data_IF_680283464461
#
_entry.id   IF_680283464461
#
_cell.length_a   1.000
_cell.length_b   1.000
_cell.length_c   1.000
_cell.angle_alpha   90.00
_cell.angle_beta   90.00
_cell.angle_gamma   90.00
#
_symmetry.space_group_name_H-M   'P 1'
#
loop_
_entity.id
_entity.type
_entity.pdbx_description
1 polymer ?
#
# COMPACT_ATOMS: atom_id res chain seq x y z
N UNK A 1 -50.35 -31.12 42.11
CA UNK A 1 -49.97 -29.90 42.91
C UNK A 1 -48.37 -29.78 43.09
N UNK A 2 -47.65 -29.13 42.38
CA UNK A 2 -46.30 -28.77 42.66
C UNK A 2 -45.49 -28.37 41.35
N UNK A 3 -45.35 -26.81 41.77
CA UNK A 3 -45.04 -26.02 40.77
C UNK A 3 -43.43 -26.33 40.16
N UNK A 4 -42.80 -25.69 38.93
CA UNK A 4 -41.58 -25.86 38.37
C UNK A 4 -40.96 -24.53 39.04
N UNK A 5 -40.41 -24.05 40.04
CA UNK A 5 -39.44 -22.89 40.34
C UNK A 5 -38.38 -22.88 39.98
N UNK A 6 -37.83 -22.18 39.01
CA UNK A 6 -36.76 -21.46 38.15
C UNK A 6 -35.83 -20.95 39.40
N UNK A 7 -34.44 -22.04 39.68
CA UNK A 7 -33.31 -21.70 39.79
C UNK A 7 -32.43 -20.40 39.06
N UNK A 8 -32.19 -19.72 39.83
CA UNK A 8 -31.79 -18.24 39.63
C UNK A 8 -29.98 -18.79 39.60
N UNK A 9 -29.33 -17.16 38.44
CA UNK A 9 -28.23 -17.60 38.05
C UNK A 9 -27.32 -16.71 39.28
N UNK A 10 -26.81 -17.76 40.37
CA UNK A 10 -26.53 -17.38 41.67
C UNK A 10 -25.34 -18.29 42.03
N UNK A 11 -24.84 -18.84 41.32
CA UNK A 11 -23.87 -20.29 41.89
C UNK A 11 -22.64 -20.29 40.64
N UNK A 12 -22.35 -19.25 40.24
CA UNK A 12 -20.72 -19.52 39.53
C UNK A 12 -19.79 -18.04 39.88
N UNK A 13 -20.36 -17.87 40.68
CA UNK A 13 -19.12 -16.37 41.11
C UNK A 13 -18.60 -16.77 42.35
N UNK A 14 -18.16 -17.81 42.70
CA UNK A 14 -17.21 -17.92 44.10
C UNK A 14 -16.30 -18.56 43.43
N UNK A 15 -14.77 -18.58 42.22
CA UNK A 15 -13.70 -18.85 43.23
C UNK A 15 -12.99 -17.86 41.98
N UNK A 16 -12.70 -16.74 42.58
CA UNK A 16 -11.51 -15.63 41.94
C UNK A 16 -10.68 -15.62 43.39
N UNK A 17 -9.25 -16.25 43.26
CA UNK A 17 -7.78 -15.83 43.97
C UNK A 17 -7.85 -14.31 44.21
N UNK A 18 -7.69 -14.28 45.56
CA UNK A 18 -7.66 -12.64 45.96
C UNK A 18 -6.25 -11.51 45.03
N UNK A 19 -6.44 -10.59 45.09
CA UNK A 19 -5.79 -9.69 44.73
C UNK A 19 -3.65 -9.59 45.20
N UNK A 20 -3.41 -9.89 43.70
CA UNK A 20 -2.22 -9.74 44.51
C UNK A 20 -2.21 -8.13 44.59
N UNK A 21 -1.90 -7.17 45.41
CA UNK A 21 -0.88 -6.29 45.56
C UNK A 21 0.61 -5.99 45.49
N UNK A 22 0.39 -5.30 44.43
CA UNK A 22 2.07 -4.41 43.80
C UNK A 22 2.50 -4.06 44.97
N UNK A 23 3.21 -4.71 45.00
CA UNK A 23 4.38 -3.68 46.02
C UNK A 23 5.09 -2.79 45.48
N UNK A 24 4.94 -1.58 45.32
CA UNK A 24 6.02 -0.72 44.85
C UNK A 24 6.98 -0.35 45.50
N UNK A 25 8.49 -0.51 45.54
CA UNK A 25 9.78 0.07 46.16
C UNK A 25 9.29 1.28 45.60
N UNK A 26 9.61 2.36 46.25
CA UNK A 26 10.69 3.67 46.37
C UNK A 26 11.86 3.38 46.15
N UNK A 27 13.41 3.09 45.74
CA UNK A 27 14.58 3.14 45.92
C UNK A 27 14.79 4.87 46.14
N UNK A 28 15.23 4.64 47.89
CA UNK A 28 15.09 6.03 48.81
C UNK A 28 16.85 6.32 48.50
N UNK A 29 17.36 7.35 47.24
CA UNK A 29 18.73 7.37 47.33
C UNK A 29 19.37 8.02 48.08
N UNK A 30 19.75 7.79 49.27
CA UNK A 30 20.27 8.39 50.16
C UNK A 30 20.75 7.11 51.40
N UNK A 31 22.00 6.51 50.85
CA UNK A 31 23.01 6.61 51.87
C UNK A 31 24.10 6.39 51.23
N UNK A 32 26.00 6.88 51.28
CA UNK A 32 26.66 6.66 51.04
C UNK A 32 27.48 5.84 51.27
N UNK A 33 27.76 4.01 50.55
CA UNK A 33 28.87 3.46 51.36
C UNK A 33 30.14 3.78 50.00
N UNK A 34 31.37 3.76 50.78
CA UNK A 34 32.29 3.55 49.95
C UNK A 34 32.61 2.11 49.85
N UNK A 35 33.17 2.34 47.63
CA UNK A 35 33.61 0.68 47.50
C UNK A 35 34.30 1.07 46.54
N UNK A 36 36.19 0.72 45.95
CA UNK A 36 36.88 1.35 45.17
C UNK A 36 36.42 1.50 43.56
N UNK A 37 36.86 1.90 42.49
CA UNK A 37 36.84 1.99 41.35
C UNK A 37 37.76 0.61 40.64
N UNK A 38 36.92 -0.51 40.62
CA UNK A 38 37.99 -1.21 39.59
C UNK A 38 37.18 -1.70 37.84
N UNK A 39 37.97 -1.30 36.91
CA UNK A 39 37.77 -1.17 35.71
C UNK A 39 35.78 -1.39 34.92
N UNK A 40 35.78 -0.48 34.84
CA UNK A 40 34.62 -0.72 33.47
C UNK A 40 35.10 -0.25 32.37
N UNK A 41 36.07 -0.57 31.39
CA UNK A 41 36.05 -0.46 30.04
C UNK A 41 34.93 -0.97 29.01
N UNK A 42 33.65 -1.30 29.95
CA UNK A 42 32.37 -1.43 29.39
C UNK A 42 30.97 -0.34 29.74
N UNK A 43 31.82 0.92 30.04
CA UNK A 43 31.19 2.14 30.14
C UNK A 43 30.62 3.13 28.90
N UNK A 44 31.39 2.48 27.55
CA UNK A 44 30.90 3.03 26.50
C UNK A 44 29.17 3.41 26.06
N UNK A 45 28.71 2.35 26.98
CA UNK A 45 27.37 2.52 26.80
C UNK A 45 26.15 2.74 28.13
N UNK A 46 26.29 3.64 29.12
CA UNK A 46 25.58 4.58 29.52
C UNK A 46 24.05 4.02 28.95
N UNK A 47 23.03 3.21 30.16
CA UNK A 47 21.82 3.01 29.88
C UNK A 47 20.99 4.51 29.41
N UNK A 48 21.40 5.48 29.42
CA UNK A 48 21.00 7.15 28.74
C UNK A 48 21.44 6.53 27.21
N UNK A 49 22.65 6.62 26.68
CA UNK A 49 23.07 6.81 25.65
C UNK A 49 22.21 5.46 24.58
N UNK A 50 22.21 4.36 24.83
CA UNK A 50 21.44 3.36 24.39
C UNK A 50 19.99 3.60 24.34
N UNK A 51 19.36 4.24 25.55
CA UNK A 51 17.94 4.56 25.47
C UNK A 51 17.62 5.77 23.86
N UNK A 52 18.90 6.76 24.24
CA UNK A 52 19.16 8.21 23.14
C UNK A 52 19.32 7.28 21.70
N UNK A 53 20.33 5.86 21.80
CA UNK A 53 20.21 5.25 20.54
C UNK A 53 19.12 4.67 20.04
N UNK A 54 18.03 3.96 20.87
CA UNK A 54 16.78 3.25 20.24
C UNK A 54 16.21 4.26 20.07
N UNK A 55 15.97 5.87 20.73
CA UNK A 55 15.00 7.08 20.06
C UNK A 55 15.57 7.41 18.79
N UNK A 56 16.35 7.46 18.60
CA UNK A 56 17.07 7.70 17.30
C UNK A 56 16.95 6.81 16.37
N UNK A 57 16.75 5.39 16.40
CA UNK A 57 17.08 4.44 15.52
C UNK A 57 15.12 3.92 15.12
N UNK A 58 14.14 4.38 15.97
CA UNK A 58 12.84 4.13 16.17
C UNK A 58 12.61 5.55 16.45
N UNK A 59 12.32 6.28 16.78
CA UNK A 59 11.83 7.17 16.56
C UNK A 59 11.96 8.42 15.24
N UNK A 60 13.88 8.75 15.29
CA UNK A 60 14.21 10.40 14.59
C UNK A 60 14.37 9.66 12.93
N UNK A 61 15.39 8.24 12.73
CA UNK A 61 15.87 8.04 11.06
C UNK A 61 14.44 7.34 10.60
N UNK A 62 13.30 6.93 11.39
CA UNK A 62 12.02 6.58 9.97
C UNK A 62 11.25 7.52 10.00
N UNK A 63 11.58 8.92 10.97
CA UNK A 63 10.40 10.28 10.70
C UNK A 63 11.37 11.04 9.43
N UNK A 64 12.48 10.68 9.87
CA UNK A 64 13.26 11.35 8.50
C UNK A 64 12.73 10.52 7.37
N UNK A 65 13.04 9.33 7.29
CA UNK A 65 13.07 8.66 6.22
C UNK A 65 11.37 8.60 5.87
N UNK A 66 10.14 9.15 6.10
CA UNK A 66 8.99 9.48 5.93
C UNK A 66 9.02 10.38 5.77
N UNK A 67 9.97 11.53 6.56
CA UNK A 67 9.66 12.97 5.59
C UNK A 67 10.18 13.11 4.16
N UNK A 68 11.37 12.73 3.93
CA UNK A 68 11.87 12.53 2.80
C UNK A 68 10.91 11.58 1.70
N UNK A 69 10.84 10.53 1.93
CA UNK A 69 9.59 10.28 0.87
C UNK A 69 8.27 10.95 0.47
N UNK A 70 8.00 11.51 2.00
CA UNK A 70 6.60 12.43 1.50
C UNK A 70 6.98 13.59 0.75
N UNK A 71 8.05 13.95 0.52
CA UNK A 71 9.01 14.80 -0.33
C UNK A 71 8.66 14.44 -1.80
N UNK A 72 9.39 13.14 -1.61
CA UNK A 72 9.39 12.92 -3.11
C UNK A 72 8.13 12.22 -3.79
N UNK A 73 7.39 12.21 -2.49
CA UNK A 73 5.84 11.77 -3.43
C UNK A 73 4.99 12.98 -3.80
N UNK A 74 5.26 13.98 -2.58
CA UNK A 74 4.85 15.21 -3.45
C UNK A 74 6.15 15.67 -4.62
N UNK A 75 6.60 15.41 -4.64
CA UNK A 75 7.38 15.77 -6.27
C UNK A 75 6.80 15.62 -7.43
N UNK A 76 6.26 16.48 -8.22
CA UNK A 76 5.41 15.90 -9.52
C UNK A 76 6.32 15.25 -10.51
N UNK A 77 5.78 14.16 -10.34
CA UNK A 77 5.32 13.02 -11.39
C UNK A 77 5.21 13.33 -12.48
N UNK A 78 5.69 12.56 -13.55
CA UNK A 78 5.67 12.91 -14.85
C UNK A 78 4.64 11.83 -15.30
N UNK A 79 3.36 12.15 -14.92
CA UNK A 79 2.24 12.12 -15.63
C UNK A 79 2.15 11.35 -16.99
N UNK A 80 2.06 10.69 -17.64
CA UNK A 80 1.60 10.34 -19.30
C UNK A 80 0.39 11.53 -19.63
N UNK A 81 0.54 11.99 -20.40
CA UNK A 81 -0.40 13.22 -21.18
C UNK A 81 -1.84 12.87 -21.16
N UNK A 82 -1.54 11.50 -21.91
CA UNK A 82 -3.22 10.46 -22.00
C UNK A 82 -4.07 10.57 -20.95
N UNK A 83 -3.27 10.49 -19.82
CA UNK A 83 -4.19 9.53 -19.03
C UNK A 83 -4.40 10.60 -17.77
N UNK A 84 -4.61 11.85 -18.50
CA UNK A 84 -4.89 13.39 -17.94
C UNK A 84 -6.31 13.83 -18.46
N UNK A 85 -7.47 13.58 -17.83
CA UNK A 85 -8.29 13.95 -18.01
C UNK A 85 -8.31 15.65 -18.96
N UNK A 86 -7.93 16.40 -20.41
CA UNK A 86 -8.22 17.74 -20.53
C UNK A 86 -9.48 18.48 -19.67
N UNK A 87 -9.57 19.36 -19.54
CA UNK A 87 -10.12 20.64 -19.16
C UNK A 87 -11.28 20.49 -19.21
N UNK A 88 -11.79 20.31 -20.50
CA UNK A 88 -13.36 20.14 -21.17
C UNK A 88 -13.99 19.51 -21.67
N UNK A 89 -12.91 18.13 -20.76
CA UNK A 89 -14.07 16.35 -20.96
C UNK A 89 -14.69 16.97 -19.93
N UNK A 90 -16.11 15.88 -19.79
CA UNK A 90 -17.27 16.02 -19.01
C UNK A 90 -16.89 14.79 -18.39
N UNK A 91 -16.73 14.53 -17.17
CA UNK A 91 -17.02 13.17 -16.43
C UNK A 91 -18.61 12.50 -16.78
N UNK A 92 -18.51 11.09 -16.90
CA UNK A 92 -19.67 10.61 -17.87
C UNK A 92 -19.84 8.94 -16.48
N UNK A 93 -21.10 8.95 -16.02
CA UNK A 93 -21.16 8.02 -14.80
C UNK A 93 -22.30 7.03 -15.35
N UNK A 94 -22.78 7.35 -16.66
CA UNK A 94 -23.92 6.40 -17.30
C UNK A 94 -23.07 4.86 -18.07
N UNK A 95 -23.74 3.83 -17.34
CA UNK A 95 -23.20 2.60 -17.72
C UNK A 95 -21.92 2.21 -17.95
N UNK A 96 -21.07 2.25 -17.13
CA UNK A 96 -19.54 2.55 -16.61
C UNK A 96 -18.73 0.96 -17.17
N UNK A 97 -19.80 -0.05 -16.83
CA UNK A 97 -19.55 -1.75 -16.88
C UNK A 97 -19.29 -1.87 -18.66
N UNK A 98 -19.76 -0.75 -19.25
CA UNK A 98 -20.05 -1.01 -20.69
C UNK A 98 -18.82 -0.18 -21.40
N UNK A 99 -18.57 0.92 -21.25
CA UNK A 99 -17.59 1.68 -21.27
C UNK A 99 -16.14 1.69 -20.60
N UNK A 100 -16.15 0.69 -19.49
CA UNK A 100 -15.05 0.46 -18.91
C UNK A 100 -14.89 -0.78 -18.06
N UNK A 101 -14.99 -1.76 -18.93
CA UNK A 101 -15.28 -3.02 -18.58
C UNK A 101 -13.89 -4.10 -17.88
N UNK A 102 -13.32 -2.82 -17.05
CA UNK A 102 -11.91 -3.41 -16.40
C UNK A 102 -12.38 -4.04 -14.94
N UNK A 103 -12.10 -5.78 -14.57
CA UNK A 103 -13.02 -5.59 -13.20
C UNK A 103 -11.44 -5.49 -12.39
N UNK A 104 -10.33 -6.17 -13.19
CA UNK A 104 -9.04 -6.10 -12.28
C UNK A 104 -7.66 -5.51 -12.86
N UNK A 105 -6.80 -5.62 -12.29
CA UNK A 105 -5.36 -5.20 -12.69
C UNK A 105 -4.60 -7.12 -12.13
N UNK A 106 -4.08 -7.14 -12.66
CA UNK A 106 -2.90 -8.31 -12.97
C UNK A 106 -1.33 -7.41 -12.98
N UNK A 107 -0.99 -6.96 -11.42
CA UNK A 107 -0.02 -6.31 -11.48
C UNK A 107 1.29 -7.44 -10.88
N UNK A 108 2.48 -7.10 -11.49
CA UNK A 108 3.15 -8.30 -11.14
C UNK A 108 3.29 -9.83 -10.23
N UNK A 109 2.32 -10.54 -10.93
CA UNK A 109 1.59 -12.26 -10.11
C UNK A 109 0.70 -11.53 -9.21
N UNK A 110 0.24 -10.31 -9.24
CA UNK A 110 -1.00 -10.41 -7.49
C UNK A 110 -2.08 -9.88 -8.53
N UNK A 111 -3.29 -10.03 -8.14
CA UNK A 111 -4.75 -9.58 -8.76
C UNK A 111 -5.21 -8.46 -7.93
N UNK A 112 -5.86 -7.16 -8.18
CA UNK A 112 -5.81 -6.20 -7.56
C UNK A 112 -7.32 -5.79 -7.82
N UNK A 113 -8.24 -5.99 -7.39
CA UNK A 113 -9.97 -5.68 -7.84
C UNK A 113 -9.94 -4.14 -7.74
N UNK A 114 -10.58 -3.70 -8.63
CA UNK A 114 -10.45 -2.02 -9.43
C UNK A 114 -12.46 -1.98 -9.03
N UNK A 115 -12.74 -0.33 -8.43
CA UNK A 115 -14.00 0.03 -9.22
C UNK A 115 -13.86 0.95 -10.00
N UNK A 116 -14.68 1.14 -11.20
CA UNK A 116 -14.47 2.58 -12.13
C UNK A 116 -15.91 3.05 -11.57
N UNK A 117 -15.40 4.39 -11.25
CA UNK A 117 -16.06 5.74 -10.40
C UNK A 117 -16.69 6.21 -11.61
N UNK A 118 -16.05 7.24 -13.07
CA UNK A 118 -16.35 7.82 -13.83
C UNK A 118 -15.33 7.24 -15.13
N UNK A 119 -15.77 7.91 -15.84
CA UNK A 119 -14.91 8.02 -17.16
C UNK A 119 -15.49 9.47 -18.14
N UNK A 120 -14.17 9.13 -19.04
CA UNK A 120 -14.16 10.36 -20.03
C UNK A 120 -14.24 9.94 -21.57
N UNK A 121 -14.70 10.14 -22.37
CA UNK A 121 -14.77 9.77 -23.79
C UNK A 121 -13.26 10.69 -24.38
N UNK A 122 -12.34 9.72 -24.85
CA UNK A 122 -11.03 10.30 -25.60
C UNK A 122 -11.14 10.00 -27.21
N UNK A 123 -10.13 10.76 -27.91
CA UNK A 123 -10.06 10.23 -28.92
C UNK A 123 -9.46 8.86 -29.54
N UNK A 124 -8.47 8.44 -28.40
CA UNK A 124 -7.92 6.84 -28.68
C UNK A 124 -8.78 5.80 -28.11
N UNK A 125 -10.17 6.26 -27.05
CA UNK A 125 -11.13 5.02 -26.42
C UNK A 125 -11.55 5.60 -25.81
N UNK A 126 -11.57 5.34 -23.96
CA UNK A 126 -12.26 5.42 -22.73
C UNK A 126 -10.69 5.64 -21.90
N UNK A 127 -11.17 6.91 -21.37
CA UNK A 127 -10.00 7.53 -20.02
C UNK A 127 -11.18 6.97 -18.78
N UNK A 128 -10.39 5.80 -17.95
CA UNK A 128 -11.63 5.75 -17.19
C UNK A 128 -11.40 5.91 -15.45
N UNK A 129 -11.74 6.75 -14.78
CA UNK A 129 -10.93 6.78 -13.32
C UNK A 129 -11.68 5.27 -12.69
N UNK A 130 -10.47 5.42 -11.93
CA UNK A 130 -10.87 3.52 -11.19
C UNK A 130 -10.03 3.73 -9.11
N UNK A 131 -10.64 3.29 -8.62
CA UNK A 131 -10.18 3.05 -7.08
C UNK A 131 -10.09 1.46 -6.60
N UNK A 132 -8.87 0.96 -6.06
CA UNK A 132 -9.09 0.19 -5.36
C UNK A 132 -8.73 0.93 -3.77
N UNK A 133 -10.78 0.37 -3.08
CA UNK A 133 -10.77 0.67 -1.95
C UNK A 133 -9.91 0.30 -0.87
N UNK A 134 -9.60 -0.70 -1.15
CA UNK A 134 -8.80 -1.59 -0.55
C UNK A 134 -7.44 -1.03 0.22
N UNK A 135 -7.23 0.11 -0.65
CA UNK A 135 -5.98 0.46 -0.54
C UNK A 135 -5.86 1.40 -0.39
N UNK A 136 -7.00 2.17 -0.39
CA UNK A 136 -6.87 3.60 -0.80
C UNK A 136 -5.93 4.10 -2.11
N UNK A 137 -6.48 3.29 -3.25
CA UNK A 137 -5.59 4.01 -3.85
C UNK A 137 -6.75 4.48 -5.42
N UNK A 138 -6.20 5.82 -5.78
CA UNK A 138 -6.54 6.31 -7.15
C UNK A 138 -6.05 6.32 -8.39
N UNK A 139 -6.33 6.20 -9.53
CA UNK A 139 -5.73 6.63 -10.15
C UNK A 139 -7.11 6.52 -11.87
N UNK A 140 -6.20 6.12 -12.90
CA UNK A 140 -6.78 6.85 -14.44
C UNK A 140 -6.36 5.20 -14.95
N UNK A 141 -7.13 4.61 -16.07
CA UNK A 141 -6.47 4.31 -17.53
C UNK A 141 -7.10 4.31 -18.45
N UNK A 142 -6.19 4.67 -19.70
CA UNK A 142 -6.22 4.58 -20.73
C UNK A 142 -6.89 3.31 -21.42
N UNK A 143 -8.15 2.91 -21.81
CA UNK A 143 -8.13 1.72 -22.49
C UNK A 143 -8.73 1.89 -24.25
N UNK A 144 -7.78 2.05 -25.23
CA UNK A 144 -7.56 1.91 -26.49
C UNK A 144 -8.90 0.79 -27.23
N UNK A 145 -9.50 1.33 -28.06
CA UNK A 145 -10.49 0.34 -29.07
C UNK A 145 -9.83 -0.18 -29.96
N UNK A 146 -8.07 -0.34 -30.46
CA UNK A 146 -7.54 -1.20 -31.28
C UNK A 146 -7.26 -2.14 -30.91
N UNK A 147 -7.89 -3.64 -31.08
CA UNK A 147 -6.75 -4.59 -30.88
C UNK A 147 -5.79 -5.01 -31.18
N UNK A 148 -5.00 -5.08 -30.14
CA UNK A 148 -3.26 -5.88 -30.66
C UNK A 148 -2.69 -7.30 -29.97
N UNK A 149 -1.97 -7.48 -30.32
CA UNK A 149 -0.92 -8.71 -29.92
C UNK A 149 -1.15 -8.69 -28.28
N UNK A 150 -1.62 -9.63 -27.34
CA UNK A 150 -1.29 -9.66 -25.86
C UNK A 150 0.26 -9.35 -25.60
N UNK A 151 0.45 -8.63 -24.80
CA UNK A 151 1.45 -8.42 -23.88
C UNK A 151 2.59 -9.37 -23.34
N UNK A 152 3.51 -9.81 -22.81
CA UNK A 152 4.08 -10.39 -22.37
C UNK A 152 3.49 -11.21 -21.02
N UNK A 153 2.90 -10.29 -20.37
CA UNK A 153 2.45 -10.59 -18.79
C UNK A 153 1.01 -11.09 -19.26
N UNK A 154 0.58 -11.06 -20.67
CA UNK A 154 -0.89 -11.52 -20.45
C UNK A 154 -1.50 -12.87 -21.20
N UNK A 155 -1.82 -13.64 -20.43
CA UNK A 155 -2.32 -15.16 -20.92
C UNK A 155 -2.95 -15.41 -22.67
N UNK A 156 -1.95 -16.21 -23.33
CA UNK A 156 -2.07 -16.91 -24.48
C UNK A 156 -3.67 -17.03 -25.06
N UNK A 157 -3.90 -16.69 -24.17
CA UNK A 157 -5.61 -17.19 -24.32
C UNK A 157 -6.10 -16.11 -24.69
N UNK A 158 -5.84 -15.04 -24.50
CA UNK A 158 -6.14 -13.74 -24.71
C UNK A 158 -6.15 -13.29 -26.17
N UNK A 159 -5.13 -13.88 -26.88
CA UNK A 159 -4.71 -13.89 -28.13
C UNK A 159 -6.26 -13.17 -29.31
N UNK A 160 -5.84 -12.28 -29.91
CA UNK A 160 -6.94 -11.89 -30.57
C UNK A 160 -8.14 -10.61 -29.75
N UNK A 161 -8.22 -11.17 -28.48
CA UNK A 161 -9.49 -10.21 -27.68
C UNK A 161 -8.75 -9.30 -26.78
N UNK A 162 -7.08 -8.28 -27.15
CA UNK A 162 -6.28 -8.20 -26.32
C UNK A 162 -6.42 -6.30 -26.92
N UNK A 163 -6.79 -5.29 -25.85
CA UNK A 163 -6.36 -4.17 -25.69
C UNK A 163 -5.45 -3.15 -25.67
N UNK A 164 -5.11 -2.21 -26.16
CA UNK A 164 -3.89 -1.53 -25.42
C UNK A 164 -4.41 -1.14 -24.47
N UNK A 165 -3.63 -1.18 -22.91
CA UNK A 165 -3.77 -0.98 -21.66
C UNK A 165 -2.57 0.15 -20.86
N UNK A 166 -3.11 1.25 -20.35
CA UNK A 166 -2.02 2.00 -19.66
C UNK A 166 -2.84 2.72 -18.31
N UNK A 167 -2.04 2.40 -17.36
CA UNK A 167 -2.75 3.42 -15.94
C UNK A 167 -1.26 3.69 -15.59
N UNK A 168 -1.71 5.15 -14.72
CA UNK A 168 -1.03 5.02 -13.34
C UNK A 168 -2.08 5.29 -12.08
N UNK A 169 -1.76 5.18 -11.47
CA UNK A 169 -2.22 5.15 -9.80
C UNK A 169 -1.52 6.10 -8.63
N UNK A 170 -2.07 6.65 -7.59
CA UNK A 170 -1.54 7.19 -6.18
C UNK A 170 -1.58 5.92 -5.13
N UNK A 171 -1.19 5.37 -4.32
CA UNK A 171 -1.37 4.66 -2.89
C UNK A 171 -1.07 6.42 -1.91
N UNK A 172 -2.22 6.87 -1.54
CA UNK A 172 -2.12 7.46 -0.29
C UNK A 172 -2.08 6.81 1.43
N UNK A 173 -1.03 6.67 1.77
CA UNK A 173 -1.31 6.32 3.54
C UNK A 173 -0.35 7.73 4.28
N UNK A 174 -1.54 8.02 4.82
CA UNK A 174 -1.18 8.64 6.17
C UNK A 174 -0.20 8.02 7.10
N UNK A 175 1.01 7.87 6.87
CA UNK A 175 1.68 7.07 8.18
C UNK A 175 2.75 5.87 7.79
N UNK A 176 2.12 5.71 6.84
CA UNK A 176 2.71 4.10 5.65
C UNK A 176 3.04 4.53 4.32
N UNK A 177 4.12 3.80 3.30
CA UNK A 177 4.46 4.01 2.09
C UNK A 177 3.64 5.32 1.49
N UNK A 178 3.75 6.35 0.76
CA UNK A 178 3.60 6.29 -0.16
C UNK A 178 3.33 6.30 -1.77
N UNK A 179 3.12 6.02 -2.46
CA UNK A 179 4.27 5.63 -4.27
C UNK A 179 3.03 6.24 -4.97
N UNK A 180 3.91 6.53 -6.02
CA UNK A 180 2.87 6.58 -7.34
C UNK A 180 3.22 5.37 -8.63
N UNK A 181 2.79 5.13 -9.37
CA UNK A 181 2.95 3.87 -10.13
C UNK A 181 2.64 4.15 -11.83
N UNK A 182 3.47 3.96 -12.93
CA UNK A 182 2.91 4.09 -13.60
C UNK A 182 3.38 2.78 -14.72
N UNK A 183 1.88 1.28 -15.48
CA UNK A 183 2.28 0.48 -15.78
C UNK A 183 1.58 0.60 -17.14
N UNK A 184 2.13 -0.84 -18.08
CA UNK A 184 1.47 -0.84 -19.37
C UNK A 184 1.37 -1.79 -19.92
N UNK A 185 0.20 -2.57 -20.56
CA UNK A 185 0.00 -3.52 -21.05
C UNK A 185 -0.81 -3.84 -22.08
N UNK A 186 -1.66 -5.19 -21.41
CA UNK A 186 -3.30 -5.37 -22.50
C UNK A 186 -4.13 -5.44 -21.89
N UNK A 187 -5.16 -5.16 -22.17
CA UNK A 187 -6.53 -5.71 -21.53
C UNK A 187 -7.08 -6.98 -22.18
N UNK A 188 -7.81 -7.56 -21.40
CA UNK A 188 -8.35 -8.72 -22.03
C UNK A 188 -9.59 -9.16 -22.28
N UNK A 189 -10.22 -9.04 -23.24
CA UNK A 189 -11.83 -8.56 -22.84
C UNK A 189 -12.81 -10.15 -23.04
N UNK A 190 -11.53 -11.44 -22.80
CA UNK A 190 -12.37 -12.66 -22.32
C UNK A 190 -12.33 -12.80 -20.91
N UNK A 191 -11.93 -12.17 -19.91
CA UNK A 191 -11.41 -12.19 -18.63
C UNK A 191 -11.43 -11.52 -17.78
N UNK A 192 -11.78 -10.18 -18.80
CA UNK A 192 -12.09 -8.63 -17.83
C UNK A 192 -10.45 -8.12 -17.07
N UNK A 193 -9.43 -8.84 -17.63
CA UNK A 193 -8.68 -8.07 -16.50
C UNK A 193 -7.32 -7.58 -17.47
N UNK A 194 -7.49 -6.20 -16.82
CA UNK A 194 -5.85 -5.73 -17.40
C UNK A 194 -4.24 -6.28 -16.87
N UNK A 195 -4.11 -7.12 -17.92
CA UNK A 195 -2.20 -7.43 -17.94
C UNK A 195 -1.53 -6.16 -17.88
N UNK A 196 -0.15 -5.83 -16.62
CA UNK A 196 0.30 -5.08 -17.00
C UNK A 196 1.97 -5.09 -16.65
N UNK A 197 2.76 -4.54 -16.74
CA UNK A 197 4.40 -4.38 -16.72
C UNK A 197 4.41 -3.00 -15.60
N UNK A 198 5.30 -2.90 -14.78
CA UNK A 198 5.46 -1.17 -14.31
C UNK A 198 6.58 -0.91 -14.91
N UNK A 199 6.19 0.26 -15.52
CA UNK A 199 7.03 1.06 -16.27
C UNK A 199 7.88 2.31 -15.69
N UNK A 200 7.47 2.68 -14.09
CA UNK A 200 8.24 3.31 -13.59
C UNK A 200 7.21 3.56 -11.83
N UNK A 201 8.19 3.01 -11.10
CA UNK A 201 7.46 3.05 -9.75
C UNK A 201 8.36 4.03 -8.68
N UNK A 202 7.45 5.12 -8.08
CA UNK A 202 8.34 6.04 -7.33
C UNK A 202 7.90 5.48 -6.04
N UNK A 203 8.44 4.99 -5.31
CA UNK A 203 8.48 4.32 -3.85
C UNK A 203 8.82 5.33 -2.37
N UNK A 204 8.11 5.60 -1.40
CA UNK A 204 9.17 5.97 -0.23
C UNK A 204 10.50 6.01 -0.35
N UNK A 205 10.95 5.29 -0.29
CA UNK A 205 12.49 5.13 -0.45
C UNK A 205 13.04 5.86 -1.93
N UNK A 206 12.15 6.48 -2.57
CA UNK A 206 12.54 7.28 -3.71
C UNK A 206 13.52 5.76 -4.74
N UNK A 207 12.98 5.23 -4.89
CA UNK A 207 13.95 3.77 -5.52
C UNK A 207 12.83 4.07 -6.58
N UNK A 208 13.50 4.40 -8.11
CA UNK A 208 12.73 4.33 -9.05
C UNK A 208 12.98 2.95 -9.94
N UNK A 209 12.33 2.19 -9.61
CA UNK A 209 12.29 1.10 -10.41
C UNK A 209 11.95 1.32 -11.61
N UNK A 210 12.61 1.14 -13.18
CA UNK A 210 12.27 1.20 -14.30
C UNK A 210 12.38 -0.77 -14.61
N UNK A 211 11.29 -1.27 -15.34
CA UNK A 211 11.18 -2.53 -15.74
C UNK A 211 12.16 -2.25 -16.95
N UNK A 212 13.10 -2.30 -16.74
CA UNK A 212 13.74 -2.55 -18.53
C UNK A 212 14.26 -3.86 -17.84
N UNK A 213 13.96 -4.86 -18.08
CA UNK A 213 14.45 -6.36 -17.89
C UNK A 213 15.23 -6.57 -19.49
N UNK A 214 16.19 -6.17 -19.25
CA UNK A 214 17.59 -6.26 -20.15
C UNK A 214 17.63 -7.89 -20.94
N UNK A 215 16.91 -8.21 -21.95
CA UNK A 215 17.16 -9.64 -22.95
C UNK A 215 18.76 -9.21 -22.85
N UNK A 216 19.37 -10.40 -21.90
CA UNK A 216 20.61 -10.83 -22.16
C UNK A 216 20.67 -11.99 -22.98
N UNK A 217 20.93 -11.59 -24.45
CA UNK A 217 21.62 -12.45 -25.23
C UNK A 217 22.82 -13.59 -24.72
N UNK A 218 22.14 -14.99 -24.20
CA UNK A 218 23.91 -15.67 -24.20
C UNK A 218 23.55 -16.57 -25.76
N UNK A 219 24.53 -17.24 -26.14
CA UNK A 219 24.75 -17.64 -27.61
C UNK A 219 24.15 -18.76 -27.71
#
# INVERSE_FOLDING_TARGET
MKQKSKRSISDYFLSLPTKKRATIYCADSNNPDKGDPADDETSLFTTKRSLLGVWMCVGLVPLLLQARSYIKFMTPHKITQDLIPPIEFQAETADREEHCPVEGLMVAGAWWNIEVTHYYTAPEGKLCHFVVPQYNIHGAYLLETVRVAPSSTTPASCSGESYPFQHYFYHGSIGYYAFYEEASGTYCSIDQTAYVEVNGLVDTFGRTANSTTRSSRSA
#
